data_IF_478694196591
#
_entry.id   IF_478694196591
#
_cell.length_a   1.000
_cell.length_b   1.000
_cell.length_c   1.000
_cell.angle_alpha   90.00
_cell.angle_beta   90.00
_cell.angle_gamma   90.00
#
_symmetry.space_group_name_H-M   'P 1'
#
loop_
_entity.id
_entity.type
_entity.pdbx_description
1 polymer ?
#
# COMPACT_ATOMS: atom_id res chain seq x y z
N UNK A 1 -39.99 112.95 -20.46
CA UNK A 1 -38.19 112.95 -20.46
C UNK A 1 -38.68 111.04 -19.48
N UNK A 2 -38.52 110.49 -20.28
CA UNK A 2 -37.07 110.10 -20.86
C UNK A 2 -36.72 108.62 -19.79
N UNK A 3 -37.19 107.14 -20.37
CA UNK A 3 -36.33 106.36 -20.99
C UNK A 3 -35.62 105.46 -19.51
N UNK A 4 -36.22 104.16 -19.34
CA UNK A 4 -35.82 102.92 -19.88
C UNK A 4 -34.92 101.98 -19.30
N UNK A 5 -35.06 100.53 -19.36
CA UNK A 5 -34.16 99.41 -19.19
C UNK A 5 -34.12 99.36 -17.52
N UNK A 6 -34.42 98.20 -17.38
CA UNK A 6 -34.38 96.69 -18.39
C UNK A 6 -34.45 95.38 -17.16
N UNK A 7 -35.37 94.32 -18.02
CA UNK A 7 -35.20 93.11 -17.61
C UNK A 7 -34.60 92.21 -16.63
N UNK A 8 -35.57 91.65 -15.92
CA UNK A 8 -35.52 90.13 -15.71
C UNK A 8 -34.39 89.51 -14.60
N UNK A 9 -35.06 88.23 -13.90
CA UNK A 9 -34.63 87.33 -13.18
C UNK A 9 -34.49 87.88 -11.39
N UNK A 10 -34.41 86.78 -10.60
CA UNK A 10 -34.92 85.43 -10.41
C UNK A 10 -35.55 85.12 -9.64
N UNK A 11 -36.01 83.45 -9.51
CA UNK A 11 -36.83 82.69 -8.57
C UNK A 11 -35.89 82.09 -8.27
N UNK A 12 -35.62 82.11 -6.66
CA UNK A 12 -34.90 81.52 -5.52
C UNK A 12 -35.28 80.55 -5.45
N UNK A 13 -35.33 78.97 -6.31
CA UNK A 13 -35.88 77.91 -5.58
C UNK A 13 -34.75 77.25 -5.11
N UNK A 14 -34.45 77.30 -3.53
CA UNK A 14 -33.63 76.26 -3.11
C UNK A 14 -33.89 74.90 -3.22
N UNK A 15 -32.95 73.92 -4.32
CA UNK A 15 -33.17 72.54 -4.07
C UNK A 15 -32.03 72.22 -3.82
N UNK A 16 -31.52 71.55 -2.73
CA UNK A 16 -30.49 70.82 -2.42
C UNK A 16 -30.35 69.68 -3.59
N UNK A 17 -28.85 69.80 -3.94
CA UNK A 17 -27.89 68.83 -4.69
C UNK A 17 -27.69 67.84 -4.08
N UNK A 18 -28.30 66.56 -4.18
CA UNK A 18 -28.07 64.97 -3.82
C UNK A 18 -27.70 65.28 -5.40
N UNK A 19 -25.45 65.02 -5.06
CA UNK A 19 -25.50 64.32 -5.80
C UNK A 19 -25.35 62.68 -6.07
N UNK A 20 -26.00 62.33 -6.46
CA UNK A 20 -26.46 60.99 -6.75
C UNK A 20 -25.22 60.48 -7.89
N UNK A 21 -24.08 60.28 -7.19
CA UNK A 21 -23.27 59.53 -8.13
C UNK A 21 -23.73 58.01 -8.18
N UNK A 22 -24.36 57.85 -9.46
CA UNK A 22 -24.80 56.95 -10.05
C UNK A 22 -23.50 56.57 -10.49
N UNK A 23 -22.82 55.54 -9.92
CA UNK A 23 -21.07 54.94 -9.92
C UNK A 23 -21.39 53.76 -11.51
N UNK A 24 -21.37 54.31 -12.47
CA UNK A 24 -21.03 53.13 -13.77
C UNK A 24 -21.64 52.45 -14.10
N UNK A 25 -22.57 51.88 -13.94
CA UNK A 25 -23.51 50.51 -13.54
C UNK A 25 -23.27 50.53 -15.64
N UNK A 26 -23.96 51.40 -15.76
CA UNK A 26 -23.88 50.90 -17.65
C UNK A 26 -23.01 50.39 -18.11
N UNK A 27 -21.84 50.47 -17.87
CA UNK A 27 -20.74 50.12 -18.69
C UNK A 27 -20.42 48.30 -18.96
N UNK A 28 -20.48 48.15 -17.67
CA UNK A 28 -20.55 46.51 -17.77
C UNK A 28 -21.49 45.84 -18.55
N UNK A 29 -23.46 46.06 -19.01
CA UNK A 29 -23.80 46.03 -19.37
C UNK A 29 -24.28 45.80 -20.60
N UNK A 30 -23.10 46.82 -21.47
CA UNK A 30 -22.77 46.83 -22.84
C UNK A 30 -21.60 45.55 -23.29
N UNK A 31 -20.72 45.31 -22.60
CA UNK A 31 -19.90 44.33 -22.93
C UNK A 31 -20.08 43.28 -22.80
N UNK A 32 -20.97 42.69 -21.77
CA UNK A 32 -21.57 41.15 -21.52
C UNK A 32 -22.07 40.92 -22.44
N UNK A 33 -22.81 41.77 -23.52
CA UNK A 33 -23.87 42.02 -24.63
C UNK A 33 -22.80 42.03 -26.06
N UNK A 34 -21.93 41.92 -26.29
CA UNK A 34 -21.20 42.08 -27.32
C UNK A 34 -19.51 40.99 -27.37
N UNK A 35 -19.45 40.61 -26.16
CA UNK A 35 -18.40 40.13 -25.66
C UNK A 35 -18.40 38.79 -25.00
N UNK A 36 -20.02 37.98 -24.77
CA UNK A 36 -20.63 36.97 -23.78
C UNK A 36 -19.60 35.96 -24.69
N UNK A 37 -19.72 35.33 -26.34
CA UNK A 37 -19.09 34.51 -26.40
C UNK A 37 -17.75 34.14 -26.43
N UNK A 38 -16.70 35.16 -26.25
CA UNK A 38 -15.70 34.99 -25.70
C UNK A 38 -15.41 34.74 -24.01
N UNK A 39 -16.05 35.55 -23.14
CA UNK A 39 -16.30 34.84 -21.69
C UNK A 39 -16.98 33.21 -21.90
N UNK A 40 -18.01 32.79 -22.47
CA UNK A 40 -18.10 31.56 -22.87
C UNK A 40 -17.23 30.68 -23.09
N UNK A 41 -16.48 30.85 -24.20
CA UNK A 41 -15.28 30.42 -24.52
C UNK A 41 -14.23 29.78 -23.57
N UNK A 42 -14.01 31.37 -23.34
CA UNK A 42 -12.76 31.24 -21.52
C UNK A 42 -13.44 30.18 -20.93
N UNK A 43 -14.62 29.91 -20.14
CA UNK A 43 -15.13 29.84 -19.16
C UNK A 43 -15.03 28.11 -19.41
N UNK A 44 -15.15 27.82 -20.71
CA UNK A 44 -15.17 25.93 -21.13
C UNK A 44 -14.03 26.00 -21.38
N UNK A 45 -12.87 26.57 -21.78
CA UNK A 45 -11.38 26.27 -21.97
C UNK A 45 -10.89 26.43 -20.45
N UNK A 46 -11.56 26.96 -19.49
CA UNK A 46 -10.73 27.03 -17.96
C UNK A 46 -11.83 25.52 -17.36
N UNK A 47 -12.69 25.46 -17.86
CA UNK A 47 -13.39 24.24 -17.44
C UNK A 47 -12.91 23.09 -18.10
N UNK A 48 -11.94 23.22 -18.81
CA UNK A 48 -11.67 22.03 -19.57
C UNK A 48 -10.23 21.78 -19.10
N UNK A 49 -9.99 22.62 -18.85
CA UNK A 49 -8.37 22.70 -17.70
C UNK A 49 -8.35 22.23 -16.78
N UNK A 50 -9.27 22.91 -15.85
CA UNK A 50 -9.71 22.04 -14.81
C UNK A 50 -9.82 20.48 -14.38
N UNK A 51 -10.45 20.40 -15.59
CA UNK A 51 -10.39 18.38 -15.84
C UNK A 51 -9.43 18.25 -16.08
N UNK A 52 -8.97 18.72 -16.77
CA UNK A 52 -7.53 18.39 -17.41
C UNK A 52 -6.53 17.85 -15.83
N UNK A 53 -6.64 18.70 -15.38
CA UNK A 53 -5.48 18.79 -13.85
C UNK A 53 -6.17 17.53 -12.86
N UNK A 54 -7.53 17.96 -12.71
CA UNK A 54 -7.91 16.82 -11.67
C UNK A 54 -7.52 15.23 -12.79
N UNK A 55 -7.93 14.90 -13.57
CA UNK A 55 -7.49 13.48 -14.01
C UNK A 55 -5.95 13.43 -13.98
N UNK A 56 -5.29 14.56 -14.31
CA UNK A 56 -3.54 13.76 -14.31
C UNK A 56 -3.09 14.57 -13.28
N UNK A 57 -3.37 14.89 -12.12
CA UNK A 57 -2.63 14.90 -11.23
C UNK A 57 -3.55 14.82 -9.79
N UNK A 58 -4.87 14.96 -9.49
CA UNK A 58 -6.12 14.52 -9.33
C UNK A 58 -5.54 12.61 -8.48
N UNK A 59 -6.19 12.43 -10.08
CA UNK A 59 -6.42 11.00 -10.26
C UNK A 59 -5.07 9.95 -9.04
N UNK A 60 -4.03 10.20 -9.51
CA UNK A 60 -2.61 9.67 -9.08
C UNK A 60 -2.52 9.66 -7.70
N UNK A 61 -2.42 10.81 -7.04
CA UNK A 61 -2.94 11.00 -6.14
C UNK A 61 -3.44 10.79 -4.91
N UNK A 62 -4.99 10.30 -5.38
CA UNK A 62 -5.74 9.67 -5.20
C UNK A 62 -5.58 8.27 -5.01
N UNK A 63 -5.31 7.74 -5.93
CA UNK A 63 -5.30 6.23 -6.45
C UNK A 63 -3.67 5.50 -5.45
N UNK A 64 -2.71 6.40 -5.20
CA UNK A 64 -1.82 6.23 -4.36
C UNK A 64 -2.01 6.58 -2.72
N UNK A 65 -2.87 7.17 -2.39
CA UNK A 65 -3.95 7.23 -1.37
C UNK A 65 -4.27 6.02 -0.95
N UNK A 66 -5.30 5.49 -2.14
CA UNK A 66 -6.31 4.00 -1.78
C UNK A 66 -5.44 3.00 -1.22
N UNK A 67 -3.78 3.17 -1.71
CA UNK A 67 -3.06 1.47 -1.91
C UNK A 67 -2.56 1.77 -0.20
N UNK A 68 -2.06 2.94 -0.39
CA UNK A 68 -1.53 3.42 1.70
C UNK A 68 -2.55 3.01 2.67
N UNK A 69 -3.53 3.10 2.05
CA UNK A 69 -4.56 2.79 3.29
C UNK A 69 -5.43 1.65 3.13
N UNK A 70 -5.15 0.72 2.25
CA UNK A 70 -5.23 -0.60 2.20
C UNK A 70 -4.81 -1.39 3.30
N UNK A 71 -5.69 -2.44 3.44
CA UNK A 71 -5.41 -3.08 4.65
C UNK A 71 -5.45 -4.63 4.57
N UNK A 72 -3.78 -5.38 4.59
CA UNK A 72 -3.51 -6.74 3.99
C UNK A 72 -3.84 -7.69 5.07
N UNK A 73 -4.71 -8.51 5.51
CA UNK A 73 -5.00 -9.63 6.35
C UNK A 73 -4.61 -11.36 6.33
N UNK A 74 -3.05 -11.07 6.29
CA UNK A 74 -2.96 -12.55 6.05
C UNK A 74 -4.00 -13.73 7.06
N UNK A 75 -4.13 -14.72 6.20
CA UNK A 75 -4.59 -15.72 6.83
C UNK A 75 -4.18 -16.85 7.12
N UNK A 76 -3.43 -17.33 6.11
CA UNK A 76 -2.51 -18.60 6.03
C UNK A 76 -1.27 -18.02 5.06
N UNK A 77 -0.20 -18.40 5.91
CA UNK A 77 1.11 -18.88 4.85
C UNK A 77 1.38 -20.28 4.64
N UNK A 78 1.45 -21.03 3.96
CA UNK A 78 1.93 -22.45 3.91
C UNK A 78 3.34 -22.29 2.88
N UNK A 79 4.49 -22.94 3.68
CA UNK A 79 5.89 -23.35 2.87
C UNK A 79 6.27 -24.50 2.61
N UNK A 80 5.85 -25.12 1.03
CA UNK A 80 6.28 -26.41 0.61
C UNK A 80 7.58 -27.09 -0.29
N UNK A 81 7.99 -28.16 0.14
CA UNK A 81 9.17 -28.28 -0.86
C UNK A 81 9.99 -27.21 -0.81
N UNK A 82 10.66 -27.55 0.41
CA UNK A 82 12.07 -26.10 0.28
C UNK A 82 12.88 -27.36 -0.62
N UNK A 83 13.76 -26.06 -1.51
CA UNK A 83 15.14 -26.57 -1.97
C UNK A 83 16.13 -25.86 -1.85
N UNK A 84 17.21 -25.89 -2.04
CA UNK A 84 18.56 -24.77 -1.77
C UNK A 84 18.26 -23.44 -2.01
N UNK A 85 17.29 -23.66 -3.21
CA UNK A 85 17.32 -21.94 -3.66
C UNK A 85 15.69 -21.69 -3.79
N UNK A 86 14.64 -22.24 -4.01
CA UNK A 86 13.35 -22.17 -3.99
C UNK A 86 12.31 -22.68 -3.09
N UNK A 87 11.56 -22.16 -2.68
CA UNK A 87 10.50 -22.79 -1.97
C UNK A 87 8.99 -22.62 -2.65
N UNK A 88 8.27 -23.30 -2.59
CA UNK A 88 6.65 -23.42 -3.02
C UNK A 88 5.51 -22.81 -2.11
N UNK A 89 5.65 -21.53 -2.24
CA UNK A 89 4.64 -20.62 -1.32
C UNK A 89 3.38 -21.11 -2.01
N UNK A 90 2.37 -21.13 -1.17
CA UNK A 90 0.71 -20.79 -0.77
C UNK A 90 0.10 -19.58 0.03
N UNK A 91 -0.12 -18.97 0.07
CA UNK A 91 -0.53 -17.76 0.73
C UNK A 91 -2.34 -17.66 0.34
N UNK A 92 -2.52 -17.42 1.53
CA UNK A 92 -4.47 -17.28 1.52
C UNK A 92 -4.52 -15.61 2.14
N UNK A 93 -4.71 -14.28 1.42
CA UNK A 93 -4.74 -13.13 1.69
C UNK A 93 -5.79 -12.55 1.51
N UNK A 94 -6.25 -11.64 2.74
CA UNK A 94 -7.76 -10.78 2.42
C UNK A 94 -7.04 -9.30 2.53
N UNK A 95 -7.46 -8.99 1.39
CA UNK A 95 -7.51 -7.37 0.67
C UNK A 95 -8.75 -6.72 1.50
N UNK A 96 -8.23 -5.99 2.26
CA UNK A 96 -9.62 -4.42 2.53
C UNK A 96 -8.77 -3.36 2.19
N UNK A 97 -10.20 -3.25 1.34
CA UNK A 97 -10.73 -2.10 1.11
C UNK A 97 -11.73 -1.12 1.18
N UNK A 98 -11.00 0.25 2.05
CA UNK A 98 -12.32 0.99 2.68
C UNK A 98 -12.76 1.99 1.80
N UNK A 99 -12.41 2.02 0.64
CA UNK A 99 -13.08 2.66 -0.62
C UNK A 99 -14.09 2.27 -1.59
N UNK A 100 -15.18 3.47 -1.94
CA UNK A 100 -16.56 2.71 -2.36
C UNK A 100 -15.89 2.66 -4.27
N UNK A 101 -14.84 2.89 -4.42
CA UNK A 101 -14.18 2.75 -5.94
C UNK A 101 -13.51 1.31 -6.10
N UNK A 102 -13.75 0.73 -7.05
CA UNK A 102 -13.45 -0.82 -7.22
C UNK A 102 -12.23 -0.92 -8.51
N UNK A 103 -11.08 -0.29 -7.58
CA UNK A 103 -9.76 0.06 -9.04
C UNK A 103 -9.34 -1.71 -9.22
N UNK A 104 -8.94 -1.94 -10.14
CA UNK A 104 -8.14 -3.26 -10.56
C UNK A 104 -7.04 -2.61 -10.44
N UNK A 105 -6.24 -3.63 -9.99
CA UNK A 105 -4.47 -3.64 -9.65
C UNK A 105 -3.95 -4.99 -10.69
N UNK A 106 -3.03 -4.66 -12.14
CA UNK A 106 -2.42 -5.48 -12.69
C UNK A 106 -1.64 -6.23 -11.58
N UNK A 107 -1.35 -7.52 -12.12
CA UNK A 107 -0.44 -8.04 -11.99
C UNK A 107 1.49 -7.82 -11.55
N UNK A 108 1.95 -8.21 -10.69
CA UNK A 108 3.50 -7.39 -10.61
C UNK A 108 3.70 -8.34 -10.07
N UNK A 109 5.63 -7.93 -10.24
CA UNK A 109 6.64 -8.50 -9.31
C UNK A 109 6.51 -7.82 -8.48
N UNK A 110 6.89 -8.30 -6.82
CA UNK A 110 7.18 -7.64 -5.60
C UNK A 110 8.66 -8.10 -5.20
N UNK A 111 9.50 -7.22 -4.64
CA UNK A 111 10.10 -7.48 -3.95
C UNK A 111 10.07 -7.78 -2.62
N UNK A 112 10.64 -8.54 -2.03
CA UNK A 112 10.50 -8.36 -0.59
C UNK A 112 12.14 -8.38 0.52
N UNK A 113 12.01 -7.86 1.48
CA UNK A 113 13.08 -7.40 2.37
C UNK A 113 12.98 -7.59 3.76
N UNK A 114 13.90 -7.74 4.54
CA UNK A 114 14.12 -7.50 5.71
C UNK A 114 14.06 -5.90 6.26
N UNK A 115 12.71 -5.41 6.85
CA UNK A 115 13.01 -4.15 7.12
C UNK A 115 13.92 -3.72 8.59
N UNK A 116 14.49 -4.73 9.02
CA UNK A 116 15.70 -4.42 10.07
C UNK A 116 17.18 -4.69 9.78
N UNK A 117 17.35 -4.78 8.54
CA UNK A 117 18.93 -4.65 7.88
C UNK A 117 19.19 -3.81 7.31
N UNK A 118 19.66 -2.80 8.40
CA UNK A 118 20.24 -1.78 7.59
C UNK A 118 22.13 -1.77 8.05
N UNK A 119 22.61 -1.63 6.68
CA UNK A 119 22.76 -0.57 5.91
C UNK A 119 22.02 -1.32 4.50
N UNK A 120 22.13 -2.29 4.16
CA UNK A 120 22.14 -3.37 2.68
C UNK A 120 20.93 -3.79 2.62
N UNK A 121 19.88 -3.50 2.49
CA UNK A 121 18.56 -3.38 2.51
C UNK A 121 18.09 -4.48 1.21
N UNK A 122 19.10 -5.37 0.43
CA UNK A 122 18.93 -6.28 -0.44
C UNK A 122 17.40 -7.26 -0.33
N UNK A 123 16.65 -7.40 -1.29
CA UNK A 123 15.55 -8.33 -1.58
C UNK A 123 16.39 -9.31 -1.02
N UNK A 124 15.62 -10.35 -0.66
CA UNK A 124 15.74 -11.84 -0.15
C UNK A 124 15.27 -12.68 -1.54
N UNK A 125 14.25 -12.25 -1.94
CA UNK A 125 13.24 -13.26 -2.86
C UNK A 125 12.42 -11.89 -3.82
N UNK A 126 11.68 -12.49 -4.69
CA UNK A 126 10.48 -11.62 -5.34
C UNK A 126 9.34 -12.69 -5.58
N UNK A 127 8.04 -12.21 -5.56
CA UNK A 127 6.95 -13.04 -5.07
C UNK A 127 6.08 -11.68 -6.40
N UNK A 128 5.62 -13.29 -7.17
CA UNK A 128 4.51 -12.37 -8.35
C UNK A 128 2.90 -12.15 -7.81
N UNK A 129 2.41 -11.15 -7.48
CA UNK A 129 1.45 -10.86 -7.60
C UNK A 129 0.15 -11.24 -8.82
N UNK A 130 -0.77 -12.02 -8.61
CA UNK A 130 -1.66 -11.69 -9.81
C UNK A 130 -2.20 -10.71 -10.07
N UNK A 131 -3.01 -10.17 -11.06
CA UNK A 131 -4.22 -9.01 -10.83
C UNK A 131 -5.64 -9.34 -10.42
N UNK A 132 -5.70 -8.51 -9.74
CA UNK A 132 -6.80 -7.94 -8.36
C UNK A 132 -7.07 -6.71 -8.61
N UNK A 133 -9.06 -7.54 -8.83
CA UNK A 133 -9.77 -6.65 -8.67
C UNK A 133 -10.40 -5.96 -7.35
N UNK A 134 -10.42 -4.77 -6.54
CA UNK A 134 -10.00 -4.78 -5.39
C UNK A 134 -11.77 -4.11 -5.35
N UNK A 135 -12.06 -5.00 -4.11
CA UNK A 135 -13.41 -4.95 -3.55
C UNK A 135 -13.50 -4.45 -2.16
N UNK A 136 -14.27 -4.35 -1.06
CA UNK A 136 -14.59 -4.35 0.25
C UNK A 136 -13.63 -5.65 0.69
N UNK A 137 -13.90 -6.30 0.46
CA UNK A 137 -12.51 -7.36 0.82
C UNK A 137 -12.25 -8.64 -0.12
N UNK A 138 -11.41 -8.55 -0.63
CA UNK A 138 -10.98 -9.42 -1.70
C UNK A 138 -9.81 -10.25 -0.95
N UNK A 139 -10.07 -11.63 -1.50
CA UNK A 139 -9.73 -12.67 -1.28
C UNK A 139 -8.38 -12.70 -2.18
N UNK A 140 -7.09 -13.15 -2.16
CA UNK A 140 -6.12 -13.50 -2.87
C UNK A 140 -5.39 -14.42 -2.65
N UNK A 141 -5.50 -15.77 -3.44
CA UNK A 141 -4.74 -16.70 -3.35
C UNK A 141 -3.68 -16.94 -4.31
N UNK A 142 -2.37 -16.66 -3.51
CA UNK A 142 -1.19 -17.08 -3.98
C UNK A 142 -0.56 -18.24 -4.16
N UNK A 143 -0.48 -19.05 -5.25
CA UNK A 143 0.08 -20.34 -5.07
C UNK A 143 1.62 -20.28 -6.12
N UNK A 144 2.52 -20.29 -5.99
CA UNK A 144 3.73 -20.10 -6.65
C UNK A 144 5.17 -20.69 -6.26
N UNK A 145 6.12 -20.74 -6.68
CA UNK A 145 7.58 -21.51 -6.67
C UNK A 145 8.50 -20.19 -6.73
N UNK A 146 8.72 -19.86 -5.34
CA UNK A 146 9.74 -18.59 -4.84
C UNK A 146 10.88 -18.88 -4.79
N UNK A 147 11.51 -17.69 -5.64
CA UNK A 147 13.22 -18.48 -5.92
C UNK A 147 13.96 -17.51 -5.07
N UNK A 148 14.98 -17.89 -4.67
CA UNK A 148 15.30 -17.28 -3.19
C UNK A 148 16.61 -16.65 -4.34
N UNK A 149 17.42 -15.46 -3.85
CA UNK A 149 17.68 -14.79 -4.58
C UNK A 149 19.09 -14.24 -3.87
N UNK A 150 19.10 -14.42 -3.04
CA UNK A 150 19.63 -13.85 -1.74
C UNK A 150 19.91 -14.66 -0.37
N UNK A 151 20.62 -15.66 -0.42
CA UNK A 151 20.44 -16.51 0.68
C UNK A 151 21.00 -16.39 1.99
N UNK A 152 22.10 -15.22 2.01
CA UNK A 152 21.94 -14.88 3.96
C UNK A 152 20.91 -14.05 3.64
N UNK A 153 20.37 -13.22 3.06
CA UNK A 153 19.08 -12.74 3.75
C UNK A 153 18.27 -13.40 3.93
N UNK A 154 18.33 -14.53 3.11
CA UNK A 154 17.11 -15.41 3.80
C UNK A 154 17.70 -16.42 5.02
N UNK A 155 19.09 -16.92 4.94
CA UNK A 155 19.27 -17.57 6.45
C UNK A 155 19.19 -16.30 7.37
N UNK A 156 19.00 -14.99 7.73
CA UNK A 156 18.67 -13.58 8.27
C UNK A 156 17.15 -14.05 8.72
N UNK A 157 16.48 -14.39 7.47
CA UNK A 157 15.13 -14.14 7.95
C UNK A 157 14.54 -15.70 8.70
N UNK A 158 15.04 -16.48 8.33
CA UNK A 158 14.62 -17.87 9.23
C UNK A 158 14.88 -17.38 10.00
N UNK A 159 15.95 -16.79 10.63
CA UNK A 159 16.82 -16.90 12.24
C UNK A 159 16.17 -15.74 12.88
N UNK A 160 15.61 -14.75 12.48
CA UNK A 160 15.01 -13.54 13.01
C UNK A 160 13.25 -14.44 13.00
N UNK A 161 12.99 -15.12 12.47
CA UNK A 161 11.50 -15.76 12.47
C UNK A 161 11.50 -17.16 13.61
N UNK A 162 12.78 -17.68 13.66
CA UNK A 162 12.67 -18.97 15.17
C UNK A 162 12.94 -18.31 16.27
N UNK A 163 14.01 -16.85 16.03
CA UNK A 163 14.03 -16.60 17.56
C UNK A 163 13.54 -15.33 18.32
N UNK A 164 12.52 -14.53 16.86
CA UNK A 164 11.48 -13.26 17.28
C UNK A 164 10.31 -13.29 17.63
N UNK A 165 9.46 -12.91 18.37
CA UNK A 165 8.13 -13.20 18.91
C UNK A 165 7.46 -12.75 17.17
N UNK A 166 7.50 -10.86 17.25
CA UNK A 166 7.47 -10.72 15.48
C UNK A 166 8.66 -10.33 14.87
N UNK A 167 8.58 -10.30 13.58
CA UNK A 167 9.22 -10.28 12.12
C UNK A 167 8.68 -9.18 11.15
N UNK A 168 9.59 -8.11 10.94
CA UNK A 168 8.68 -7.17 10.42
C UNK A 168 9.44 -7.29 8.69
N UNK A 169 8.30 -7.69 7.63
CA UNK A 169 8.94 -7.78 6.38
C UNK A 169 8.36 -6.86 5.60
N UNK A 170 9.18 -6.14 4.53
CA UNK A 170 8.95 -5.15 3.20
C UNK A 170 8.26 -5.52 2.04
N UNK A 171 7.52 -5.22 2.00
CA UNK A 171 7.03 -5.63 0.44
C UNK A 171 6.54 -4.28 -0.67
N UNK A 172 7.97 -4.35 -1.68
CA UNK A 172 7.82 -3.07 -2.29
C UNK A 172 7.58 -4.01 -3.79
N UNK A 173 6.89 -3.20 -4.42
CA UNK A 173 6.21 -2.98 -5.87
C UNK A 173 6.08 -2.01 -6.95
N UNK A 174 5.93 -2.23 -7.89
CA UNK A 174 5.56 -1.64 -8.54
C UNK A 174 4.22 -1.55 -9.91
N UNK A 175 2.88 -1.11 -9.99
CA UNK A 175 1.90 -2.03 -10.55
C UNK A 175 1.20 -0.51 -11.09
N UNK A 176 0.25 -0.79 -12.00
CA UNK A 176 -1.04 -0.14 -13.06
C UNK A 176 -2.41 -0.40 -11.78
N UNK A 177 -2.94 0.72 -11.73
CA UNK A 177 -3.96 0.51 -11.13
C UNK A 177 -5.19 1.34 -12.58
N UNK A 178 -5.89 0.37 -12.20
CA UNK A 178 -7.35 0.79 -13.45
C UNK A 178 -8.43 1.01 -12.53
N UNK A 179 -9.04 2.38 -12.75
CA UNK A 179 -10.19 2.93 -12.67
C UNK A 179 -11.61 2.96 -13.54
N UNK A 180 -12.43 1.94 -13.53
CA UNK A 180 -13.61 2.26 -14.83
C UNK A 180 -12.27 2.29 -16.34
N UNK A 181 -13.31 3.72 -16.45
CA UNK A 181 -12.97 4.34 -18.00
C UNK A 181 -11.55 5.23 -18.31
N UNK A 182 -11.16 5.63 -16.73
CA UNK A 182 -10.03 6.25 -16.51
C UNK A 182 -9.09 6.01 -16.93
N UNK A 183 -8.24 6.79 -17.40
CA UNK A 183 -6.45 6.56 -17.35
C UNK A 183 -5.75 5.74 -16.44
N UNK A 184 -5.20 4.54 -16.80
CA UNK A 184 -4.08 4.05 -15.79
C UNK A 184 -3.28 4.75 -15.26
N UNK A 185 -2.67 4.55 -13.96
CA UNK A 185 -2.03 5.22 -13.64
C UNK A 185 -1.10 4.31 -12.61
N UNK A 186 0.46 4.47 -12.58
CA UNK A 186 1.29 3.58 -11.82
C UNK A 186 1.36 4.22 -10.35
N UNK A 187 1.02 3.06 -9.56
CA UNK A 187 1.05 3.01 -8.00
C UNK A 187 2.19 2.47 -7.61
N UNK A 188 3.15 2.71 -6.54
CA UNK A 188 4.26 2.43 -5.76
C UNK A 188 3.01 1.49 -4.53
N UNK A 189 3.19 0.02 -4.66
CA UNK A 189 3.39 -0.37 -3.25
C UNK A 189 4.40 -0.78 -2.10
N UNK A 190 4.30 -0.29 -0.96
CA UNK A 190 5.25 -0.50 -0.11
C UNK A 190 4.82 -0.61 1.42
N UNK A 191 4.11 -2.13 1.35
CA UNK A 191 3.85 -2.29 2.80
C UNK A 191 4.50 -2.86 3.43
N UNK A 192 4.53 -2.96 4.91
CA UNK A 192 5.06 -3.71 6.04
C UNK A 192 3.70 -4.64 6.54
N UNK A 193 4.80 -5.93 6.02
CA UNK A 193 3.78 -6.99 7.13
C UNK A 193 4.29 -7.51 8.72
N UNK A 194 3.83 -7.34 9.39
CA UNK A 194 4.15 -7.95 11.03
C UNK A 194 3.98 -9.63 10.87
N UNK A 195 4.46 -10.58 10.65
CA UNK A 195 4.54 -11.83 10.66
C UNK A 195 4.94 -12.50 12.44
N UNK A 196 3.96 -13.06 12.43
CA UNK A 196 4.61 -14.07 14.39
C UNK A 196 5.53 -14.85 13.68
N UNK A 197 6.26 -14.75 14.52
CA UNK A 197 7.75 -15.90 14.57
C UNK A 197 7.58 -16.68 15.40
N UNK A 198 8.08 -17.70 15.89
CA UNK A 198 8.33 -19.11 16.38
C UNK A 198 8.70 -18.78 17.91
N UNK A 199 9.74 -17.49 18.10
CA UNK A 199 9.94 -16.99 19.73
C UNK A 199 10.64 -17.79 20.31
N UNK A 200 11.71 -18.67 19.77
CA UNK A 200 12.81 -19.36 20.56
C UNK A 200 12.00 -20.85 20.62
N UNK A 201 11.15 -21.35 19.87
CA UNK A 201 9.65 -21.89 20.46
C UNK A 201 9.44 -22.05 21.89
N UNK A 202 9.14 -21.25 22.40
CA UNK A 202 8.69 -20.69 23.97
C UNK A 202 7.53 -21.62 23.77
N UNK A 203 7.39 -22.58 25.14
CA UNK A 203 6.97 -23.74 25.32
C UNK A 203 6.82 -25.39 24.89
N UNK A 204 8.28 -25.00 24.11
CA UNK A 204 8.60 -26.71 24.13
C UNK A 204 9.18 -26.85 25.14
N UNK A 205 8.55 -28.03 25.06
CA UNK A 205 8.89 -29.32 26.70
C UNK A 205 8.93 -30.56 25.69
N UNK A 206 10.06 -30.98 26.55
CA UNK A 206 10.36 -32.58 26.35
C UNK A 206 10.49 -33.36 27.73
N UNK A 207 8.67 -33.71 27.60
CA UNK A 207 8.09 -33.82 29.30
C UNK A 207 8.75 -35.19 29.59
N UNK A 208 9.10 -35.78 28.68
CA UNK A 208 9.78 -37.35 28.71
C UNK A 208 10.82 -37.87 27.50
N UNK A 209 11.94 -37.91 28.37
CA UNK A 209 13.19 -38.62 27.58
C UNK A 209 13.53 -40.01 27.97
N UNK A 210 13.47 -40.89 27.26
CA UNK A 210 14.14 -42.56 27.84
C UNK A 210 15.20 -42.94 27.05
N UNK A 211 16.36 -43.34 27.34
CA UNK A 211 17.06 -43.65 27.04
C UNK A 211 17.08 -45.20 26.51
N UNK A 212 17.50 -45.83 25.59
CA UNK A 212 17.20 -47.37 25.06
C UNK A 212 18.60 -47.45 24.92
N UNK A 213 19.35 -48.69 26.04
CA UNK A 213 20.52 -49.18 25.51
C UNK A 213 20.04 -50.15 24.80
N UNK A 214 20.72 -50.50 23.13
CA UNK A 214 20.71 -51.55 22.25
C UNK A 214 21.95 -52.06 22.89
N UNK A 215 21.07 -53.59 22.86
CA UNK A 215 22.33 -54.23 22.87
C UNK A 215 23.37 -54.93 21.58
N UNK A 216 22.90 -54.45 20.63
CA UNK A 216 24.06 -54.46 19.21
C UNK A 216 24.06 -53.27 18.37
N UNK A 217 24.31 -51.89 18.99
CA UNK A 217 24.24 -50.51 18.77
C UNK A 217 24.52 -49.39 19.15
N UNK A 218 24.92 -49.40 20.83
CA UNK A 218 25.26 -48.28 21.60
C UNK A 218 24.12 -47.36 21.97
N UNK A 219 23.88 -46.61 22.62
CA UNK A 219 22.90 -45.71 23.53
C UNK A 219 22.04 -44.83 22.43
N UNK A 220 20.78 -45.10 22.57
CA UNK A 220 19.47 -44.92 21.36
C UNK A 220 18.43 -43.75 22.50
N UNK A 221 18.08 -42.87 21.81
CA UNK A 221 17.08 -41.84 22.62
C UNK A 221 15.94 -41.91 22.33
N UNK A 222 15.21 -42.23 22.75
CA UNK A 222 13.09 -41.96 22.20
C UNK A 222 12.69 -41.15 23.43
N UNK A 223 12.20 -39.95 22.41
CA UNK A 223 11.70 -38.89 23.26
C UNK A 223 10.05 -38.90 22.79
N UNK A 224 9.26 -38.10 23.21
CA UNK A 224 8.08 -36.80 22.98
C UNK A 224 8.22 -35.57 23.40
N UNK A 225 8.61 -34.99 22.03
CA UNK A 225 8.51 -33.64 22.11
C UNK A 225 7.31 -32.79 21.66
N UNK A 226 7.13 -31.88 22.43
CA UNK A 226 5.62 -30.62 21.90
C UNK A 226 5.97 -29.25 21.77
N UNK A 227 6.07 -29.02 20.77
CA UNK A 227 6.15 -27.63 19.71
C UNK A 227 4.96 -27.13 19.26
N UNK A 228 4.07 -26.03 20.12
CA UNK A 228 3.61 -25.55 20.43
C UNK A 228 3.56 -24.31 18.67
N UNK A 229 2.35 -24.44 17.55
CA UNK A 229 2.42 -23.23 16.68
C UNK A 229 1.61 -22.50 16.80
N UNK A 230 1.72 -21.02 17.23
CA UNK A 230 1.13 -19.74 17.45
C UNK A 230 0.92 -18.62 16.67
N UNK A 231 1.64 -19.19 15.58
CA UNK A 231 1.35 -18.67 14.34
C UNK A 231 0.91 -19.12 13.23
N UNK A 232 0.70 -18.42 12.04
CA UNK A 232 -0.95 -18.70 10.70
C UNK A 232 0.25 -19.04 9.62
N UNK A 233 1.12 -19.69 9.78
CA UNK A 233 2.47 -20.12 9.28
C UNK A 233 3.05 -21.50 9.30
N UNK A 234 3.01 -21.88 8.34
CA UNK A 234 2.72 -23.74 8.28
C UNK A 234 4.13 -24.04 7.46
N UNK A 235 5.20 -24.99 7.79
CA UNK A 235 6.34 -25.07 7.53
C UNK A 235 6.48 -26.26 7.10
N UNK A 236 6.31 -26.86 5.78
CA UNK A 236 7.11 -28.20 5.53
C UNK A 236 8.63 -28.66 6.11
N UNK A 237 9.26 -29.80 6.78
CA UNK A 237 10.12 -30.05 7.48
C UNK A 237 10.31 -31.14 6.35
N UNK A 238 11.44 -30.78 5.78
CA UNK A 238 12.14 -31.87 5.01
C UNK A 238 13.22 -33.38 5.68
N UNK A 239 12.61 -34.36 5.66
CA UNK A 239 13.69 -35.20 6.41
C UNK A 239 14.99 -35.74 6.13
N UNK A 240 15.66 -34.83 5.89
CA UNK A 240 17.39 -35.11 6.03
C UNK A 240 17.55 -35.61 7.01
N UNK A 241 18.06 -36.65 7.19
CA UNK A 241 18.21 -37.44 8.64
C UNK A 241 19.19 -36.35 9.37
N UNK A 242 18.53 -35.56 10.27
CA UNK A 242 19.28 -35.16 11.48
C UNK A 242 20.05 -35.88 12.10
N UNK A 243 21.38 -36.10 11.80
CA UNK A 243 22.01 -37.40 12.55
C UNK A 243 22.80 -36.50 13.83
N UNK A 244 21.94 -36.39 14.92
CA UNK A 244 22.79 -35.55 16.02
C UNK A 244 24.14 -36.81 16.69
N UNK A 245 25.19 -36.63 15.78
CA UNK A 245 26.33 -37.28 16.15
C UNK A 245 26.61 -36.67 17.58
N UNK A 246 26.22 -37.07 19.27
CA UNK A 246 26.58 -36.53 20.03
C UNK A 246 28.60 -37.19 20.04
N UNK A 247 29.40 -34.97 19.96
CA UNK A 247 30.60 -35.30 20.32
C UNK A 247 31.17 -35.64 21.65
N UNK A 248 30.70 -36.64 22.40
CA UNK A 248 31.80 -36.99 23.66
C UNK A 248 32.77 -36.26 23.44
N UNK A 249 32.66 -35.54 23.83
CA UNK A 249 34.21 -34.97 24.80
C UNK A 249 35.21 -36.26 25.63
N UNK A 250 36.22 -36.16 24.62
CA UNK A 250 36.93 -37.06 25.98
C UNK A 250 37.38 -36.28 27.15
N UNK A 251 37.70 -36.88 28.12
CA UNK A 251 38.37 -36.29 29.50
C UNK A 251 39.66 -36.62 29.18
#
# INVERSE_FOLDING_TARGET
MGDEKGANTAYIERSSSYDGKRASSGKYKTFFRKNWWKLLIGFLAAKLIIILCLVYVGFPNIAQDQVNKSSLEVKSITLTNPTQNSVHIQQDVVLHSSSIFTPTLDGFKASLFLENTEPDIEPFAYLSLPQVHSSKATPININQTMKIIDLDQFSQFNTLIMNSETVRVAFRGHTALHLGGLPSTQVQYNEVLELKGLNNLAGFDIPTFHLVNNKDGGPNMIGKAYIPNTSLMTLEMVRDACNFQPTLKPD
#
